data_IF_332936733806
#
_entry.id   IF_332936733806
#
_cell.length_a   1.000
_cell.length_b   1.000
_cell.length_c   1.000
_cell.angle_alpha   90.00
_cell.angle_beta   90.00
_cell.angle_gamma   90.00
#
_symmetry.space_group_name_H-M   'P 1'
#
loop_
_entity.id
_entity.type
_entity.pdbx_description
1 polymer ?
#
# COMPACT_ATOMS: atom_id res chain seq x y z
N UNK A 1 -0.50 19.68 24.95
CA UNK A 1 0.39 18.64 24.75
C UNK A 1 -0.21 18.15 23.22
N UNK A 2 1.00 17.91 22.86
CA UNK A 2 1.13 17.51 21.17
C UNK A 2 -0.08 16.05 20.99
N UNK A 3 -0.96 16.20 20.20
CA UNK A 3 -1.47 14.61 19.47
C UNK A 3 -0.17 13.70 19.17
N UNK A 4 -0.53 12.79 19.02
CA UNK A 4 0.43 11.72 18.00
C UNK A 4 -0.28 11.38 17.00
N UNK A 5 -0.05 11.47 15.61
CA UNK A 5 -0.63 11.27 14.93
C UNK A 5 -0.59 10.31 13.92
N UNK A 6 -1.08 9.44 13.48
CA UNK A 6 -1.30 8.19 12.46
C UNK A 6 -2.35 8.43 11.82
N UNK A 7 -1.44 7.40 10.77
CA UNK A 7 -2.18 7.70 9.51
C UNK A 7 -2.93 5.79 9.24
N UNK A 8 -3.80 5.87 8.44
CA UNK A 8 -4.25 4.75 8.86
C UNK A 8 -4.86 4.36 6.89
N UNK A 9 -5.35 3.16 6.01
CA UNK A 9 -5.45 2.84 4.96
C UNK A 9 -7.01 3.71 5.16
N UNK A 10 -7.58 4.13 4.35
CA UNK A 10 -9.30 5.15 3.92
C UNK A 10 -10.61 4.05 4.43
N UNK A 11 -9.93 2.67 3.84
CA UNK A 11 -11.07 1.69 3.61
C UNK A 11 -10.43 0.37 3.27
N UNK A 12 -11.54 -0.84 3.22
CA UNK A 12 -10.80 -2.05 3.03
C UNK A 12 -10.37 -2.68 4.46
N UNK A 13 -10.00 -4.35 4.16
CA UNK A 13 -9.58 -4.85 5.32
C UNK A 13 -8.52 -4.26 6.30
N UNK A 14 -7.81 -3.88 5.37
CA UNK A 14 -6.77 -3.25 6.50
C UNK A 14 -7.18 -1.93 7.31
N UNK A 15 -8.16 -1.05 6.61
CA UNK A 15 -8.61 -0.14 7.36
C UNK A 15 -9.21 -0.81 8.81
N UNK A 16 -9.92 -1.93 8.76
CA UNK A 16 -11.17 -2.51 9.24
C UNK A 16 -10.06 -3.52 10.26
N UNK A 17 -9.23 -3.96 10.23
CA UNK A 17 -8.29 -4.47 11.60
C UNK A 17 -7.19 -3.59 12.03
N UNK A 18 -7.31 -2.19 11.18
CA UNK A 18 -6.46 -1.27 11.95
C UNK A 18 -7.09 -0.44 12.90
N UNK A 19 -8.70 -0.18 13.04
CA UNK A 19 -9.58 0.48 13.72
C UNK A 19 -9.72 -0.35 14.75
N UNK A 20 -9.98 -2.04 14.52
CA UNK A 20 -10.12 -3.15 15.32
C UNK A 20 -8.93 -2.91 16.27
N UNK A 21 -7.64 -2.93 16.24
CA UNK A 21 -6.54 -2.57 17.19
C UNK A 21 -6.43 -1.31 17.63
N UNK A 22 -6.77 -0.53 17.41
CA UNK A 22 -6.70 0.27 18.17
C UNK A 22 -8.16 0.59 19.63
N UNK A 23 -9.62 0.39 18.76
CA UNK A 23 -10.45 -0.73 19.43
C UNK A 23 -10.12 -1.58 21.05
N UNK A 24 -9.25 -2.58 20.67
CA UNK A 24 -8.83 -3.43 21.64
C UNK A 24 -7.66 -2.69 22.01
N UNK A 25 -7.24 -1.88 22.37
CA UNK A 25 -6.52 -1.11 23.22
C UNK A 25 -6.84 0.03 24.15
N UNK A 26 -8.10 0.04 24.18
CA UNK A 26 -9.22 0.85 24.41
C UNK A 26 -9.12 2.24 23.69
N UNK A 27 -8.87 2.75 22.51
CA UNK A 27 -8.56 4.02 22.25
C UNK A 27 -10.33 4.42 21.18
N UNK A 28 -10.90 5.03 21.96
CA UNK A 28 -12.22 5.26 20.84
C UNK A 28 -12.19 6.65 20.39
N UNK A 29 -12.52 6.11 18.98
CA UNK A 29 -12.58 7.30 18.11
C UNK A 29 -13.58 7.38 17.86
N UNK A 30 -14.17 9.15 17.05
CA UNK A 30 -15.76 9.31 16.77
C UNK A 30 -15.22 9.40 15.27
N UNK A 31 -15.57 8.25 14.71
CA UNK A 31 -16.05 7.56 13.36
C UNK A 31 -17.29 8.41 12.54
N UNK A 32 -16.60 9.83 12.06
CA UNK A 32 -17.94 10.64 11.30
C UNK A 32 -18.10 9.55 10.02
N UNK A 33 -19.28 9.65 8.78
CA UNK A 33 -18.38 9.26 7.58
C UNK A 33 -17.81 10.29 7.16
N UNK A 34 -17.18 9.66 5.98
CA UNK A 34 -16.54 10.26 5.03
C UNK A 34 -15.32 11.43 5.58
N UNK A 35 -14.76 11.09 6.45
CA UNK A 35 -13.93 12.06 7.48
C UNK A 35 -12.38 11.81 7.13
N UNK A 36 -11.76 12.66 6.72
CA UNK A 36 -10.06 12.66 6.14
C UNK A 36 -9.18 12.45 7.44
N UNK A 37 -9.96 12.66 8.62
CA UNK A 37 -9.75 12.55 9.95
C UNK A 37 -10.10 12.56 10.96
N UNK A 38 -10.05 11.58 12.04
CA UNK A 38 -10.69 11.92 13.32
C UNK A 38 -9.52 11.82 14.26
N UNK A 39 -9.93 12.77 15.49
CA UNK A 39 -9.56 12.62 17.09
C UNK A 39 -10.16 11.55 17.73
N UNK A 40 -9.58 11.15 18.64
CA UNK A 40 -9.69 10.00 19.75
C UNK A 40 -10.61 10.82 21.10
N UNK A 41 -11.22 10.16 21.75
CA UNK A 41 -12.36 10.76 22.56
C UNK A 41 -11.02 10.95 24.25
N UNK A 42 -10.59 9.84 24.18
CA UNK A 42 -9.66 9.48 25.87
C UNK A 42 -8.22 9.46 25.48
N UNK A 43 -7.65 9.71 24.22
CA UNK A 43 -6.50 9.21 24.26
C UNK A 43 -5.57 10.54 23.10
N UNK A 44 -4.69 11.47 22.91
CA UNK A 44 -4.25 12.27 22.67
C UNK A 44 -3.71 11.81 21.30
N UNK A 45 -4.41 11.55 20.79
CA UNK A 45 -4.48 10.56 19.02
C UNK A 45 -5.31 11.65 18.03
N UNK A 46 -4.65 11.53 16.53
CA UNK A 46 -5.24 12.45 15.57
C UNK A 46 -4.99 11.35 14.53
N UNK A 47 -6.21 10.41 13.98
CA UNK A 47 -5.93 9.40 13.21
C UNK A 47 -6.33 9.70 11.59
N UNK A 48 -5.64 9.93 10.67
CA UNK A 48 -5.39 10.50 9.54
C UNK A 48 -5.88 9.30 8.33
N UNK A 49 -7.34 9.23 7.72
CA UNK A 49 -7.75 8.22 6.31
C UNK A 49 -7.05 8.76 5.42
N UNK A 50 -5.96 7.84 4.71
CA UNK A 50 -5.49 7.96 3.67
C UNK A 50 -5.05 6.91 2.96
N UNK A 51 -5.05 7.55 1.36
CA UNK A 51 -5.36 6.18 0.38
C UNK A 51 -3.99 5.43 0.70
N UNK A 52 -3.77 4.10 0.77
CA UNK A 52 -2.41 3.27 1.16
C UNK A 52 -1.28 3.53 0.37
N UNK A 53 -1.28 4.07 -0.86
CA UNK A 53 -0.31 4.23 -1.93
C UNK A 53 0.85 5.77 -1.67
N UNK A 54 -0.35 6.64 -0.32
CA UNK A 54 -0.01 7.87 -0.18
C UNK A 54 0.65 8.29 0.92
N UNK A 55 0.10 7.07 2.47
CA UNK A 55 0.70 7.12 3.24
C UNK A 55 1.86 6.98 3.29
N UNK A 56 3.41 6.68 2.56
CA UNK A 56 4.75 6.64 3.05
C UNK A 56 4.89 7.97 2.66
N UNK A 57 4.51 8.49 1.74
CA UNK A 57 4.73 10.49 1.11
C UNK A 57 4.31 11.08 3.04
N UNK A 58 3.09 10.99 3.40
CA UNK A 58 2.85 12.04 4.58
C UNK A 58 3.99 11.21 5.81
N UNK A 59 4.15 10.15 6.15
CA UNK A 59 5.92 9.56 7.04
C UNK A 59 6.74 10.70 6.30
N UNK A 60 7.09 10.23 5.40
CA UNK A 60 8.48 11.41 5.24
C UNK A 60 7.99 12.62 5.49
N UNK A 61 7.23 13.42 5.07
CA UNK A 61 7.01 14.97 4.69
C UNK A 61 6.65 15.33 6.65
N UNK A 62 6.41 14.42 7.25
CA UNK A 62 6.13 14.70 8.96
C UNK A 62 4.88 14.95 8.89
N UNK A 63 3.98 14.76 8.47
CA UNK A 63 2.57 15.45 8.38
C UNK A 63 1.86 14.13 9.31
N UNK A 64 1.85 12.91 9.95
CA UNK A 64 1.92 12.13 10.14
C UNK A 64 3.34 11.77 11.00
N UNK A 65 3.21 10.91 12.58
CA UNK A 65 4.21 10.40 13.35
C UNK A 65 4.55 8.95 13.26
N UNK A 66 3.11 8.19 12.80
CA UNK A 66 3.53 6.81 12.54
C UNK A 66 2.30 6.35 11.46
N UNK A 67 2.49 5.21 11.10
CA UNK A 67 1.57 4.67 10.33
C UNK A 67 0.82 3.21 10.25
N UNK A 68 -0.12 2.71 10.36
CA UNK A 68 -0.53 1.37 10.15
C UNK A 68 -0.81 1.18 8.30
N UNK A 69 0.38 0.23 7.89
CA UNK A 69 0.67 0.23 6.46
C UNK A 69 0.86 -1.34 5.98
N UNK A 70 0.56 -1.72 4.91
CA UNK A 70 0.69 -3.08 3.89
C UNK A 70 2.05 -3.10 3.49
N UNK A 71 3.14 -3.94 4.38
CA UNK A 71 4.45 -3.81 3.67
C UNK A 71 4.72 -4.39 2.30
N UNK A 72 3.80 -4.62 1.56
CA UNK A 72 3.61 -4.64 -0.16
C UNK A 72 4.12 -3.18 -0.27
N UNK A 73 3.12 -2.27 -0.06
CA UNK A 73 3.79 -0.33 -0.31
C UNK A 73 5.04 -0.30 0.42
N UNK A 74 5.34 -0.81 1.22
CA UNK A 74 6.55 0.20 1.94
C UNK A 74 7.57 -0.66 1.43
N UNK A 75 7.79 -1.85 0.66
CA UNK A 75 8.78 -2.49 -0.35
C UNK A 75 8.46 -1.37 -1.58
N UNK A 76 7.57 -1.02 -2.00
CA UNK A 76 7.49 -0.34 -3.50
C UNK A 76 7.88 1.33 -2.96
N UNK A 77 7.63 1.46 -2.02
CA UNK A 77 7.64 3.30 -1.84
C UNK A 77 8.23 3.60 -0.20
N UNK A 78 8.51 2.46 0.18
CA UNK A 78 8.89 2.71 1.86
C UNK A 78 10.11 3.57 2.07
N UNK A 79 11.64 3.62 0.83
CA UNK A 79 12.34 3.80 1.38
C UNK A 79 12.98 5.39 2.52
N UNK A 80 13.49 5.24 2.99
CA UNK A 80 13.74 5.61 4.25
C UNK A 80 12.83 5.46 5.43
N UNK A 81 11.50 4.68 5.38
CA UNK A 81 11.08 4.77 6.16
C UNK A 81 11.36 3.08 7.01
N UNK A 82 10.91 3.19 8.91
CA UNK A 82 11.31 2.17 9.73
C UNK A 82 10.27 1.28 9.81
N UNK A 83 10.42 0.53 10.17
CA UNK A 83 9.54 -0.62 10.56
C UNK A 83 9.90 -0.66 12.23
N UNK A 84 8.50 0.16 12.63
CA UNK A 84 9.04 -0.01 14.45
C UNK A 84 8.40 -1.90 14.87
N UNK A 85 6.73 -2.00 14.27
CA UNK A 85 6.82 -3.48 14.60
C UNK A 85 5.39 -3.99 13.42
N UNK A 86 6.00 -5.58 13.65
CA UNK A 86 4.90 -6.49 12.34
C UNK A 86 3.51 -6.68 12.91
N UNK A 87 2.57 -6.16 12.58
CA UNK A 87 1.07 -6.19 13.41
C UNK A 87 0.97 -7.70 13.20
N UNK A 88 1.16 -8.44 11.89
CA UNK A 88 0.59 -9.82 11.71
C UNK A 88 -0.74 -10.05 10.77
N UNK A 89 -1.52 -9.19 10.72
CA UNK A 89 -2.65 -9.34 10.17
C UNK A 89 -2.77 -8.62 8.39
N UNK A 90 -3.61 -8.79 8.53
CA UNK A 90 -3.99 -7.98 6.77
C UNK A 90 -3.13 -8.64 5.32
N UNK A 91 -2.43 -10.09 5.96
CA UNK A 91 -1.25 -10.74 5.01
C UNK A 91 -2.11 -10.73 3.35
N UNK A 92 -1.21 -10.37 2.32
CA UNK A 92 -1.45 -10.95 1.26
C UNK A 92 -0.31 -10.91 0.35
N UNK A 93 -0.83 -11.57 -0.71
CA UNK A 93 0.85 -11.94 -1.65
C UNK A 93 0.29 -11.15 -2.99
N UNK A 94 1.18 -10.65 -3.57
CA UNK A 94 1.79 -10.38 -4.72
C UNK A 94 1.62 -11.36 -6.36
N UNK A 95 1.05 -11.56 -7.05
CA UNK A 95 0.65 -12.61 -8.14
C UNK A 95 0.77 -11.84 -9.61
N UNK A 96 1.81 -12.65 -10.18
CA UNK A 96 1.97 -12.58 -12.04
C UNK A 96 0.84 -13.15 -12.26
N UNK A 97 -0.59 -12.48 -12.86
CA UNK A 97 -1.44 -13.43 -13.74
C UNK A 97 -0.98 -13.06 -15.44
N UNK A 98 -1.19 -14.45 -15.65
CA UNK A 98 -1.35 -14.31 -16.95
C UNK A 98 -2.46 -14.77 -17.67
N UNK A 99 -2.91 -14.22 -18.80
CA UNK A 99 -4.24 -15.26 -19.94
C UNK A 99 -4.21 -16.29 -20.23
N UNK A 100 -5.25 -16.69 -19.35
CA UNK A 100 -5.61 -18.36 -19.96
C UNK A 100 -4.87 -19.30 -21.28
N UNK A 101 -5.70 -18.23 -21.93
CA UNK A 101 -5.22 -18.38 -23.38
C UNK A 101 -3.68 -18.51 -24.15
N UNK A 102 -3.26 -18.06 -23.07
CA UNK A 102 -1.11 -18.01 -22.88
C UNK A 102 -0.70 -18.88 -22.57
N UNK A 103 -0.02 -20.13 -22.99
CA UNK A 103 0.49 -21.36 -22.61
C UNK A 103 1.85 -20.54 -21.81
N UNK A 104 2.16 -21.32 -20.07
CA UNK A 104 3.27 -20.57 -19.55
C UNK A 104 3.94 -21.49 -18.58
N UNK A 105 5.36 -21.84 -18.88
CA UNK A 105 5.72 -22.46 -18.60
C UNK A 105 6.99 -22.32 -17.62
N UNK A 106 6.74 -21.09 -17.30
CA UNK A 106 7.56 -20.24 -16.40
C UNK A 106 8.29 -18.67 -16.92
N UNK A 107 8.89 -18.44 -15.22
CA UNK A 107 9.25 -17.25 -15.34
C UNK A 107 9.64 -16.33 -16.66
N UNK A 108 10.63 -17.11 -16.87
CA UNK A 108 11.39 -16.93 -18.56
C UNK A 108 10.51 -16.62 -19.46
N UNK A 109 9.47 -17.11 -20.17
CA UNK A 109 8.38 -16.51 -21.16
C UNK A 109 8.06 -15.23 -20.24
N UNK A 110 8.18 -14.40 -19.49
CA UNK A 110 7.92 -13.12 -19.12
C UNK A 110 8.92 -12.10 -20.61
N UNK A 111 10.04 -12.95 -20.81
CA UNK A 111 10.94 -12.19 -20.90
C UNK A 111 10.42 -11.07 -22.38
N UNK A 112 10.51 -10.06 -22.34
CA UNK A 112 10.19 -9.10 -23.66
C UNK A 112 8.63 -8.70 -23.37
N UNK A 113 8.04 -9.01 -22.38
CA UNK A 113 6.58 -8.93 -22.33
C UNK A 113 6.06 -7.89 -21.66
N UNK A 114 5.20 -6.93 -21.71
CA UNK A 114 4.47 -6.11 -21.22
C UNK A 114 3.96 -6.51 -19.81
N UNK A 115 4.42 -5.66 -18.49
CA UNK A 115 3.59 -6.06 -17.62
C UNK A 115 3.21 -5.24 -17.14
N UNK A 116 1.52 -4.75 -16.48
CA UNK A 116 0.84 -3.63 -16.22
C UNK A 116 0.73 -4.28 -14.44
N UNK A 117 1.26 -3.07 -13.33
CA UNK A 117 1.46 -3.16 -12.56
C UNK A 117 1.21 -1.81 -11.36
N UNK A 118 0.96 -2.03 -10.12
CA UNK A 118 0.90 -0.42 -9.05
C UNK A 118 2.18 -1.18 -8.26
N UNK A 119 2.45 -1.73 -8.58
CA UNK A 119 4.00 -2.42 -7.81
C UNK A 119 5.65 -2.60 -8.63
N UNK A 120 5.72 -1.50 -9.59
CA UNK A 120 6.59 -1.44 -10.70
C UNK A 120 8.10 -2.16 -9.86
N UNK A 121 8.30 -1.13 -8.88
CA UNK A 121 10.08 -1.33 -7.97
C UNK A 121 9.92 -2.51 -7.36
N UNK A 122 8.70 -3.61 -7.17
CA UNK A 122 8.38 -4.60 -6.25
C UNK A 122 9.27 -5.62 -7.62
N UNK A 123 8.18 -5.53 -8.53
CA UNK A 123 8.06 -6.32 -10.37
C UNK A 123 9.61 -6.27 -10.64
N UNK A 124 10.27 -5.29 -10.95
CA UNK A 124 11.33 -5.28 -11.38
C UNK A 124 12.36 -5.98 -10.73
N UNK A 125 12.48 -5.76 -9.67
CA UNK A 125 13.07 -6.12 -8.27
C UNK A 125 13.28 -7.97 -8.34
N UNK A 126 12.07 -8.20 -8.16
CA UNK A 126 11.50 -9.99 -8.64
C UNK A 126 12.33 -10.37 -10.18
N UNK A 127 12.22 -9.90 -11.14
CA UNK A 127 12.41 -10.09 -12.18
C UNK A 127 13.65 -10.12 -12.37
N UNK A 128 14.66 -8.98 -12.27
CA UNK A 128 16.06 -9.32 -12.55
C UNK A 128 16.65 -10.04 -10.92
N UNK A 129 16.00 -10.54 -10.36
CA UNK A 129 16.74 -11.56 -9.63
C UNK A 129 16.71 -12.80 -10.04
N UNK A 130 15.44 -12.56 -11.16
CA UNK A 130 15.34 -14.33 -11.84
C UNK A 130 16.15 -14.23 -13.32
N UNK A 131 17.21 -13.36 -13.60
CA UNK A 131 17.76 -13.06 -14.60
C UNK A 131 16.63 -13.07 -15.75
N UNK A 132 15.69 -11.85 -15.61
CA UNK A 132 14.43 -11.42 -16.89
C UNK A 132 14.89 -10.41 -17.33
N UNK A 133 15.20 -9.71 -18.06
CA UNK A 133 15.92 -8.63 -18.89
C UNK A 133 14.67 -8.25 -19.87
N UNK A 134 14.90 -6.95 -20.26
CA UNK A 134 13.75 -6.34 -21.54
C UNK A 134 12.14 -6.58 -21.02
N UNK A 135 11.61 -6.09 -19.87
CA UNK A 135 9.97 -6.41 -19.40
C UNK A 135 9.84 -4.11 -19.47
N UNK A 136 9.26 -4.37 -20.47
CA UNK A 136 7.69 -3.23 -19.83
C UNK A 136 7.37 -2.99 -18.79
N UNK A 137 7.26 -2.37 -17.70
CA UNK A 137 6.44 -2.22 -16.79
C UNK A 137 5.73 -1.19 -17.20
N UNK A 138 4.48 -0.91 -17.12
CA UNK A 138 3.96 0.38 -17.29
C UNK A 138 2.35 0.51 -16.04
N UNK A 139 2.95 1.47 -15.10
CA UNK A 139 1.75 1.63 -14.33
C UNK A 139 0.41 2.05 -14.45
N UNK A 140 -0.38 0.84 -13.57
CA UNK A 140 -2.24 0.96 -13.86
C UNK A 140 -2.61 2.68 -14.39
N UNK A 141 -2.04 3.55 -13.95
CA UNK A 141 -2.50 4.63 -14.25
C UNK A 141 -2.01 5.32 -15.37
N UNK A 142 -1.01 4.52 -15.87
CA UNK A 142 -0.92 5.60 -17.91
C UNK A 142 -1.88 4.57 -18.59
N UNK A 143 -2.34 3.56 -18.33
CA UNK A 143 -2.83 2.72 -19.16
C UNK A 143 -4.55 3.32 -19.38
N UNK A 144 -5.36 3.50 -17.80
CA UNK A 144 -6.59 4.38 -17.56
C UNK A 144 -6.15 5.76 -18.53
N UNK A 145 -5.28 6.16 -18.60
CA UNK A 145 -5.21 7.41 -19.54
C UNK A 145 -5.01 6.96 -20.85
N UNK A 146 -4.55 6.28 -21.58
CA UNK A 146 -4.97 5.42 -22.66
C UNK A 146 -6.06 5.07 -23.22
N UNK A 147 -6.73 4.90 -22.49
CA UNK A 147 -8.38 3.99 -22.85
C UNK A 147 -9.25 5.10 -22.95
N UNK A 148 -8.74 6.38 -22.53
CA UNK A 148 -9.52 7.90 -22.72
C UNK A 148 -9.20 8.42 -23.91
N UNK A 149 -7.78 8.10 -24.39
CA UNK A 149 -7.53 8.55 -25.77
C UNK A 149 -7.85 8.12 -26.86
N UNK A 150 -8.80 7.12 -27.38
CA UNK A 150 -8.97 6.37 -28.53
C UNK A 150 -10.38 6.62 -29.00
#
# INVERSE_FOLDING_TARGET
>A
MSKLKIAVQKSGRLHDESMEILKDIGISIDNGKDQLKASARNFPLEVFYLRNGDIPQYLKDGVVDAAIIGENILIEKGNGITIAEKLGFSTCKVSIAIPKSIKYNGIQDLEGKRIATSYPNTIQSYLDKNGIKHIFISSMVLLKLLQILV
#
